data_IF_193697654812
#
_entry.id   IF_193697654812
#
_cell.length_a   1.000
_cell.length_b   1.000
_cell.length_c   1.000
_cell.angle_alpha   90.00
_cell.angle_beta   90.00
_cell.angle_gamma   90.00
#
_symmetry.space_group_name_H-M   'P 1'
#
loop_
_entity.id
_entity.type
_entity.pdbx_description
1 polymer ?
#
# COMPACT_ATOMS: atom_id res chain seq x y z
N UNK A 1 14.34 2.23 29.47
CA UNK A 1 13.97 1.38 29.04
C UNK A 1 13.59 1.17 27.68
N UNK A 2 14.53 0.54 27.34
CA UNK A 2 14.69 0.54 25.75
C UNK A 2 13.94 -0.03 25.12
N UNK A 3 12.98 0.91 23.95
CA UNK A 3 11.57 -0.16 22.90
C UNK A 3 12.84 0.46 21.84
N UNK A 4 13.42 -0.74 21.76
CA UNK A 4 14.33 -0.83 20.73
C UNK A 4 13.38 -1.50 19.55
N UNK A 5 12.94 -1.05 18.37
CA UNK A 5 12.54 -1.52 17.20
C UNK A 5 13.53 -2.48 16.54
N UNK A 6 14.13 -3.48 17.32
CA UNK A 6 15.31 -4.59 16.71
C UNK A 6 14.47 -5.40 15.94
N UNK A 7 13.21 -4.81 14.80
CA UNK A 7 12.87 -6.12 13.86
C UNK A 7 12.02 -6.91 13.97
N UNK A 8 11.78 -7.47 14.97
CA UNK A 8 10.52 -8.39 15.47
C UNK A 8 9.42 -8.66 15.97
N UNK A 9 9.07 -6.46 16.62
CA UNK A 9 7.76 -6.08 16.95
C UNK A 9 7.48 -4.46 16.45
N UNK A 10 6.83 -3.83 15.74
CA UNK A 10 6.47 -2.45 16.17
C UNK A 10 5.93 -2.38 17.52
N UNK A 11 6.72 -1.89 18.69
CA UNK A 11 6.04 -1.96 19.75
C UNK A 11 4.98 -0.71 20.31
N UNK A 12 4.69 0.34 19.29
CA UNK A 12 3.59 0.87 19.29
C UNK A 12 2.51 0.53 19.52
N UNK A 13 1.80 -0.77 18.45
CA UNK A 13 0.32 -1.27 18.53
C UNK A 13 -0.23 -2.02 19.91
N UNK A 14 1.40 -1.54 20.61
CA UNK A 14 0.26 -2.24 22.05
C UNK A 14 0.71 -0.73 23.31
N UNK A 15 1.19 0.24 22.87
CA UNK A 15 1.74 1.14 23.85
C UNK A 15 1.24 2.37 23.74
N UNK A 16 0.71 2.81 22.47
CA UNK A 16 0.49 4.24 21.71
C UNK A 16 -0.53 4.29 20.81
N UNK A 17 -1.74 5.01 21.18
CA UNK A 17 -1.94 5.74 19.77
C UNK A 17 -2.04 7.12 19.38
N UNK A 18 -2.75 7.77 18.45
CA UNK A 18 -2.91 9.14 18.21
C UNK A 18 -3.71 9.56 17.65
N UNK A 19 -4.29 10.39 18.66
CA UNK A 19 -6.42 11.01 18.33
C UNK A 19 -6.03 12.08 17.37
N UNK A 20 -6.29 12.15 16.32
CA UNK A 20 -6.18 13.23 14.84
C UNK A 20 -7.20 14.13 15.47
N UNK A 21 -6.90 15.25 15.04
CA UNK A 21 -8.02 17.05 15.36
C UNK A 21 -9.37 16.45 15.16
N UNK A 22 -9.74 15.74 14.36
CA UNK A 22 -10.94 15.62 13.55
C UNK A 22 -11.58 14.07 14.07
N UNK A 23 -10.85 13.28 14.85
CA UNK A 23 -11.52 12.18 15.85
C UNK A 23 -10.71 11.16 14.97
N UNK A 24 -9.68 10.94 14.47
CA UNK A 24 -9.11 10.16 13.33
C UNK A 24 -8.65 9.56 14.50
N UNK A 25 -8.12 8.04 14.47
CA UNK A 25 -7.74 7.50 15.40
C UNK A 25 -6.53 6.42 14.72
N UNK A 26 -5.37 6.80 15.35
CA UNK A 26 -4.20 6.32 14.50
C UNK A 26 -3.13 5.40 15.55
N UNK A 27 -2.59 3.99 15.20
CA UNK A 27 -1.82 3.59 15.62
C UNK A 27 -0.37 4.16 16.07
N UNK A 28 -0.26 5.05 15.27
CA UNK A 28 1.30 6.16 15.47
C UNK A 28 1.39 7.28 14.33
N UNK A 29 1.76 8.30 14.69
CA UNK A 29 2.14 9.30 13.96
C UNK A 29 2.80 9.46 13.24
N UNK A 30 3.10 8.30 12.24
CA UNK A 30 3.82 7.71 11.25
C UNK A 30 2.51 7.48 9.66
N UNK A 31 1.40 7.06 10.52
CA UNK A 31 0.48 7.14 9.70
C UNK A 31 -0.50 9.08 9.75
N UNK A 32 -0.16 9.49 8.50
CA UNK A 32 -0.92 10.81 8.59
C UNK A 32 -2.04 11.10 7.55
N UNK A 33 -2.02 9.83 7.22
CA UNK A 33 -3.72 10.02 5.87
C UNK A 33 -4.95 9.26 6.35
N UNK A 34 -6.19 10.48 6.84
CA UNK A 34 -7.06 9.47 7.01
C UNK A 34 -7.83 8.27 6.87
N UNK A 35 -7.09 7.92 5.72
CA UNK A 35 -7.20 6.24 4.90
C UNK A 35 -6.67 5.24 5.77
N UNK A 36 -5.82 5.59 6.39
CA UNK A 36 -5.22 4.75 7.12
C UNK A 36 -5.18 4.86 8.72
N UNK A 37 -6.21 5.20 9.31
CA UNK A 37 -6.92 5.73 10.67
C UNK A 37 -6.93 4.22 11.16
N UNK A 38 -7.34 3.75 11.85
CA UNK A 38 -7.72 2.73 12.56
C UNK A 38 -9.15 2.92 13.13
N UNK A 39 -9.99 3.76 13.44
CA UNK A 39 -11.30 3.87 13.61
C UNK A 39 -11.11 5.32 13.76
N UNK A 40 -12.59 6.13 14.32
CA UNK A 40 -13.06 7.68 14.23
C UNK A 40 -13.77 7.25 15.84
N UNK A 41 -12.86 8.14 16.35
CA UNK A 41 -13.83 8.52 18.16
C UNK A 41 -14.75 9.13 17.98
N UNK A 42 -15.55 9.85 16.98
CA UNK A 42 -16.94 10.21 16.85
C UNK A 42 -17.83 9.16 17.07
N UNK A 43 -17.28 7.91 16.75
CA UNK A 43 -18.37 6.85 15.83
C UNK A 43 -18.15 5.95 16.95
N UNK A 44 -16.99 5.45 17.67
CA UNK A 44 -16.31 4.30 18.34
C UNK A 44 -15.73 4.38 19.69
N UNK A 45 -15.55 4.24 20.71
CA UNK A 45 -14.86 4.22 21.94
C UNK A 45 -13.83 3.65 21.65
N UNK A 46 -12.30 4.50 21.86
CA UNK A 46 -10.92 4.18 22.27
C UNK A 46 -10.92 1.94 22.77
N UNK A 47 -11.92 1.54 23.18
CA UNK A 47 -11.58 0.71 23.88
C UNK A 47 -12.39 -0.03 22.74
N UNK A 48 -13.06 -0.37 21.49
CA UNK A 48 -13.50 -0.65 20.45
C UNK A 48 -12.56 -0.92 19.34
N UNK A 49 -11.89 0.69 19.47
CA UNK A 49 -11.03 1.10 18.11
C UNK A 49 -9.73 -0.12 18.67
N UNK A 50 -9.37 -0.08 19.91
CA UNK A 50 -8.02 -0.83 20.19
C UNK A 50 -7.98 -2.04 20.05
N UNK A 51 -9.30 -3.21 19.84
CA UNK A 51 -9.12 -4.06 19.60
C UNK A 51 -10.10 -4.71 18.27
N UNK A 52 -10.19 -3.51 17.57
CA UNK A 52 -10.85 -3.76 16.42
C UNK A 52 -9.57 -5.05 15.61
N UNK A 53 -10.57 -5.17 14.19
CA UNK A 53 -9.70 -5.75 13.42
C UNK A 53 -8.52 -5.40 12.36
N UNK A 54 -8.33 -4.09 12.11
CA UNK A 54 -7.06 -3.47 11.97
C UNK A 54 -6.11 -3.61 13.02
N UNK A 55 -6.46 -2.97 14.32
CA UNK A 55 -5.59 -3.33 15.02
C UNK A 55 -5.03 -4.58 15.91
N UNK A 56 -5.83 -5.67 15.23
CA UNK A 56 -5.50 -7.00 15.61
C UNK A 56 -4.45 -7.43 13.94
N UNK A 57 -5.09 -7.48 13.23
CA UNK A 57 -4.27 -7.34 12.07
C UNK A 57 -3.25 -7.06 12.12
N UNK A 58 -2.87 -5.72 12.33
CA UNK A 58 -1.77 -5.27 12.40
C UNK A 58 -0.80 -5.36 13.23
N UNK A 59 -0.97 -5.74 14.76
CA UNK A 59 -0.55 -6.79 15.33
C UNK A 59 0.15 -8.27 15.01
N UNK A 60 -0.76 -9.19 14.27
CA UNK A 60 -0.54 -10.59 13.70
C UNK A 60 0.05 -10.05 12.21
N UNK A 61 1.19 -9.32 12.02
CA UNK A 61 1.76 -8.52 10.98
C UNK A 61 2.84 -9.82 11.35
N UNK A 62 3.40 -9.41 12.65
CA UNK A 62 4.50 -10.01 12.84
C UNK A 62 4.85 -11.55 13.44
N UNK A 63 3.60 -12.01 12.98
CA UNK A 63 3.10 -13.24 13.20
C UNK A 63 3.98 -14.67 11.91
N UNK A 64 4.40 -15.57 12.50
CA UNK A 64 5.06 -16.41 11.11
C UNK A 64 3.75 -16.58 10.04
N UNK A 65 2.95 -17.43 10.23
CA UNK A 65 1.72 -17.77 9.64
C UNK A 65 0.73 -17.03 9.44
N UNK A 66 0.73 -15.67 9.16
CA UNK A 66 -0.20 -14.83 9.04
C UNK A 66 -0.18 -13.92 7.90
N UNK A 67 -1.21 -13.87 6.77
CA UNK A 67 -1.17 -12.77 5.58
C UNK A 67 -2.77 -11.89 6.10
N UNK A 68 -2.34 -10.90 6.01
CA UNK A 68 -3.45 -9.87 6.11
C UNK A 68 -4.54 -10.07 4.87
N UNK A 69 -5.56 -9.91 5.31
CA UNK A 69 -6.84 -10.02 4.28
C UNK A 69 -7.04 -8.27 3.50
N UNK A 70 -6.64 -7.39 4.45
CA UNK A 70 -7.20 -6.13 3.95
C UNK A 70 -5.72 -5.23 3.91
N UNK A 71 -5.60 -4.18 3.20
CA UNK A 71 -4.91 -2.95 3.29
C UNK A 71 -4.74 -2.33 4.17
N UNK A 72 -3.85 -1.96 4.93
CA UNK A 72 -3.07 -1.44 6.81
C UNK A 72 -1.86 -0.82 6.49
N UNK A 73 -2.05 0.80 6.98
CA UNK A 73 -1.08 1.47 6.50
C UNK A 73 0.37 1.15 6.77
N UNK A 74 0.13 0.26 8.28
CA UNK A 74 1.20 -0.85 9.01
C UNK A 74 2.43 -1.42 7.89
N UNK A 75 1.48 -1.69 6.50
CA UNK A 75 2.46 -2.58 5.57
C UNK A 75 3.42 -1.65 5.10
N UNK A 76 3.41 -0.36 4.88
CA UNK A 76 4.07 0.53 3.75
C UNK A 76 5.55 0.98 5.11
N UNK A 77 4.90 1.04 6.46
CA UNK A 77 5.70 1.71 7.51
C UNK A 77 7.08 0.85 8.00
N UNK A 78 8.11 1.91 7.66
CA UNK A 78 9.21 1.40 7.71
C UNK A 78 9.66 0.38 8.63
N UNK A 79 9.11 0.68 10.43
CA UNK A 79 9.35 -0.33 11.16
C UNK A 79 8.99 -1.77 10.84
N UNK A 80 7.88 -1.86 9.83
CA UNK A 80 7.42 -2.82 9.54
C UNK A 80 8.48 -3.39 8.23
N UNK A 81 8.69 -2.92 7.23
CA UNK A 81 9.18 -3.52 6.32
C UNK A 81 11.30 -3.49 6.81
N UNK A 82 10.81 -2.85 7.35
CA UNK A 82 12.81 -3.16 8.19
C UNK A 82 12.77 -4.53 9.15
N UNK A 83 11.49 -5.42 9.34
CA UNK A 83 11.21 -6.47 10.01
C UNK A 83 11.73 -7.62 9.76
N UNK A 84 11.86 -8.50 10.77
CA UNK A 84 11.98 -10.15 10.66
C UNK A 84 10.77 -10.66 9.83
N UNK A 85 9.80 -9.86 10.28
CA UNK A 85 8.39 -10.35 9.41
C UNK A 85 8.10 -9.67 7.75
N UNK A 86 8.53 -8.69 7.59
CA UNK A 86 8.63 -8.63 6.16
C UNK A 86 9.16 -9.22 5.41
N UNK A 87 10.89 -9.18 5.64
CA UNK A 87 11.82 -9.88 4.89
C UNK A 87 11.35 -11.41 5.19
N UNK A 88 10.70 -12.06 6.01
CA UNK A 88 9.96 -13.90 5.47
C UNK A 88 9.25 -13.41 4.48
N UNK A 89 8.13 -12.57 4.51
CA UNK A 89 6.55 -12.91 3.95
C UNK A 89 7.12 -12.64 2.22
N UNK A 90 8.17 -11.44 2.52
CA UNK A 90 8.35 -10.81 0.95
C UNK A 90 7.23 -9.77 0.66
N UNK A 91 7.16 -9.28 -0.48
CA UNK A 91 5.66 -8.49 -1.11
C UNK A 91 4.36 -8.97 -0.64
N UNK A 92 3.72 -7.93 -0.23
CA UNK A 92 2.14 -8.42 0.09
C UNK A 92 1.73 -7.45 -1.11
N UNK A 93 0.90 -8.87 -1.90
CA UNK A 93 -0.12 -8.47 -3.17
C UNK A 93 -1.64 -8.61 -1.99
N UNK A 94 -2.08 -7.61 -2.30
CA UNK A 94 -3.88 -7.94 -1.72
C UNK A 94 -4.58 -7.64 -2.78
N UNK A 95 -4.17 -7.61 -4.62
CA UNK A 95 -5.01 -7.47 -5.66
C UNK A 95 -4.51 -8.57 -6.61
N UNK A 96 -5.20 -10.10 -6.00
CA UNK A 96 -4.15 -11.25 -6.72
C UNK A 96 -5.53 -11.20 -8.22
N UNK A 97 -6.05 -10.40 -8.66
CA UNK A 97 -6.79 -10.05 -10.14
C UNK A 97 -5.25 -10.02 -10.88
N UNK A 98 -5.24 -10.44 -12.11
CA UNK A 98 -4.14 -9.76 -12.67
C UNK A 98 -4.81 -8.34 -13.45
N UNK A 99 -3.60 -7.05 -13.34
CA UNK A 99 -4.72 -6.03 -14.32
C UNK A 99 -3.88 -6.01 -15.71
N UNK A 100 -4.79 -6.12 -16.41
CA UNK A 100 -4.81 -5.89 -17.71
C UNK A 100 -4.88 -4.80 -18.68
N UNK A 101 -3.52 -4.77 -19.05
CA UNK A 101 -2.73 -3.44 -19.29
C UNK A 101 -3.05 -3.86 -20.69
N UNK A 102 -3.79 -3.33 -21.32
CA UNK A 102 -4.00 -2.90 -22.76
C UNK A 102 -3.30 -2.01 -23.24
N UNK A 103 -1.82 -2.22 -23.77
CA UNK A 103 -1.31 -1.25 -24.46
C UNK A 103 -1.45 -1.27 -25.77
N UNK A 104 -2.22 -0.23 -26.50
CA UNK A 104 -2.53 -0.10 -27.59
C UNK A 104 -1.58 0.19 -28.27
N UNK A 105 -1.18 -0.57 -28.89
CA UNK A 105 -0.16 -0.51 -30.31
C UNK A 105 0.76 0.21 -31.12
N UNK A 106 1.85 0.43 -31.26
CA UNK A 106 2.70 1.43 -32.16
C UNK A 106 2.24 1.16 -33.44
N UNK A 107 2.48 1.94 -34.23
CA UNK A 107 2.09 1.48 -35.54
C UNK A 107 3.44 1.12 -35.79
N UNK A 108 3.76 0.01 -37.00
CA UNK A 108 4.96 -0.25 -37.21
C UNK A 108 5.72 0.32 -38.21
N UNK A 109 7.00 0.47 -37.73
CA UNK A 109 7.75 1.77 -38.82
C UNK A 109 8.14 0.24 -39.98
N UNK A 110 8.21 0.26 -41.12
CA UNK A 110 8.07 -0.34 -42.37
C UNK A 110 9.87 0.14 -42.63
N UNK A 111 10.47 -1.11 -42.12
CA UNK A 111 12.00 -1.03 -42.78
C UNK A 111 12.30 -2.36 -43.62
N UNK A 112 12.73 -2.23 -45.04
CA UNK A 112 12.68 -2.83 -45.91
C UNK A 112 14.49 -3.37 -45.97
N UNK A 113 14.15 -5.15 -45.61
CA UNK A 113 15.27 -6.06 -45.44
C UNK A 113 15.02 -7.01 -46.54
N UNK A 114 16.42 -7.38 -47.18
CA UNK A 114 16.12 -8.69 -47.85
C UNK A 114 16.09 -10.22 -47.33
N UNK A 115 15.56 -11.01 -47.60
CA UNK A 115 15.32 -12.31 -47.33
C UNK A 115 16.62 -13.02 -46.59
N UNK A 116 16.47 -13.55 -45.35
CA UNK A 116 16.91 -15.04 -45.01
C UNK A 116 16.15 -15.71 -43.63
N UNK A 117 16.15 -16.92 -43.90
CA UNK A 117 15.10 -17.52 -42.95
C UNK A 117 15.80 -18.92 -42.22
N UNK A 118 16.07 -18.46 -40.83
CA UNK A 118 16.19 -19.35 -39.81
C UNK A 118 15.98 -18.71 -38.68
N UNK A 119 15.49 -18.99 -37.68
CA UNK A 119 15.22 -19.71 -36.46
C UNK A 119 13.47 -18.57 -35.35
N UNK A 120 12.93 -19.53 -34.90
CA UNK A 120 12.70 -19.27 -33.42
C UNK A 120 13.51 -19.96 -32.56
N UNK A 121 13.48 -19.44 -31.35
CA UNK A 121 12.02 -18.96 -30.23
C UNK A 121 12.50 -17.78 -29.85
N UNK A 122 11.69 -17.24 -28.83
CA UNK A 122 11.79 -16.39 -27.75
C UNK A 122 11.24 -15.25 -27.58
N UNK A 123 9.95 -15.53 -26.45
CA UNK A 123 8.80 -13.93 -26.01
C UNK A 123 9.76 -12.95 -25.23
N UNK A 124 10.83 -12.50 -25.53
CA UNK A 124 11.26 -11.45 -25.14
C UNK A 124 10.36 -10.69 -23.66
N UNK A 125 9.96 -10.66 -22.65
CA UNK A 125 9.52 -9.71 -21.92
C UNK A 125 9.99 -8.55 -20.97
N UNK A 126 9.94 -7.40 -22.33
CA UNK A 126 10.64 -6.12 -21.52
C UNK A 126 10.03 -5.42 -20.68
N UNK A 127 10.09 -5.29 -19.27
CA UNK A 127 9.72 -5.11 -18.00
C UNK A 127 10.29 -3.02 -18.19
N UNK A 128 9.81 -2.22 -18.45
CA UNK A 128 9.96 -1.09 -18.13
C UNK A 128 8.65 -0.14 -16.78
N UNK A 129 9.36 -0.17 -15.90
CA UNK A 129 9.04 0.36 -15.09
C UNK A 129 8.57 2.03 -15.37
N UNK A 130 8.08 2.61 -15.52
CA UNK A 130 8.16 4.01 -15.25
C UNK A 130 6.76 5.10 -14.54
N UNK A 131 7.14 5.90 -13.40
CA UNK A 131 6.66 6.20 -12.60
C UNK A 131 6.00 7.97 -13.63
N UNK A 132 4.71 7.95 -13.67
CA UNK A 132 4.54 9.07 -14.13
C UNK A 132 3.20 9.78 -13.69
N UNK A 133 2.74 10.71 -12.83
CA UNK A 133 1.41 10.86 -12.24
C UNK A 133 0.85 11.96 -13.36
N UNK A 134 -0.59 12.32 -13.85
CA UNK A 134 -0.99 13.33 -14.25
C UNK A 134 -2.03 13.41 -13.84
N UNK A 135 -2.00 14.40 -12.93
CA UNK A 135 -3.05 15.48 -12.60
C UNK A 135 -4.32 15.69 -13.79
N UNK A 136 -5.53 15.62 -13.00
CA UNK A 136 -6.57 15.91 -14.25
C UNK A 136 -7.64 17.11 -13.32
N UNK A 137 -7.82 18.21 -13.08
CA UNK A 137 -8.39 18.80 -12.58
C UNK A 137 -9.93 19.00 -13.19
N UNK A 138 -11.05 19.00 -13.29
CA UNK A 138 -12.45 19.00 -13.57
C UNK A 138 -13.30 19.90 -12.54
N UNK A 139 -13.57 20.75 -13.05
CA UNK A 139 -13.74 21.76 -12.59
C UNK A 139 -16.01 22.02 -12.83
N UNK A 140 -16.31 22.76 -11.13
CA UNK A 140 -17.70 22.98 -11.11
C UNK A 140 -18.26 24.37 -10.81
N UNK A 141 -19.21 24.58 -11.06
CA UNK A 141 -20.10 25.92 -10.72
C UNK A 141 -21.23 25.93 -9.93
N UNK A 142 -21.87 26.94 -9.40
CA UNK A 142 -21.43 28.16 -9.22
C UNK A 142 -20.78 28.84 -7.83
N UNK A 143 -21.24 29.62 -6.69
CA UNK A 143 -22.29 30.95 -7.16
C UNK A 143 -22.01 31.58 -5.49
N UNK A 144 -22.26 32.77 -6.27
CA UNK A 144 -21.97 33.97 -5.66
C UNK A 144 -22.68 33.95 -4.51
N UNK A 145 -22.31 35.11 -3.16
CA UNK A 145 -23.20 35.86 -2.29
C UNK A 145 -22.87 37.06 -2.37
N UNK A 146 -23.72 37.95 -1.82
CA UNK A 146 -23.28 39.32 -1.27
C UNK A 146 -23.09 39.61 0.40
#
# INVERSE_FOLDING_TARGET
KPYQEDGQVCWRLWRTAVVNWDGGFAPCCYLTDKTQDFGDLNVSSVKEIWNNDKYTTARALYKKDFVPTEWIGCLDCSVYQGSRAARRRGPVDLHPEPVVLQVNGAKPVNKNGPNDASKLPGSERVYASQNGQVENITKAKTEEPV
#
